data_IF_990353796491
#
_entry.id   IF_990353796491
#
_cell.length_a   1.000
_cell.length_b   1.000
_cell.length_c   1.000
_cell.angle_alpha   90.00
_cell.angle_beta   90.00
_cell.angle_gamma   90.00
#
_symmetry.space_group_name_H-M   'P 1'
#
loop_
_entity.id
_entity.type
_entity.pdbx_description
1 polymer ?
#
# COMPACT_ATOMS: atom_id res chain seq x y z
N UNK A 1 16.45 -29.81 20.76
CA UNK A 1 15.89 -29.77 19.40
C UNK A 1 16.84 -29.88 18.25
N UNK A 2 17.10 -30.98 17.43
CA UNK A 2 17.94 -30.39 16.52
C UNK A 2 16.91 -30.21 15.32
N UNK A 3 17.25 -29.38 14.81
CA UNK A 3 16.77 -28.40 13.28
C UNK A 3 17.18 -29.30 12.32
N UNK A 4 16.40 -30.15 11.94
CA UNK A 4 16.46 -31.15 10.48
C UNK A 4 16.71 -30.67 9.26
N UNK A 5 17.81 -30.26 8.59
CA UNK A 5 17.88 -29.27 7.81
C UNK A 5 17.05 -29.96 6.39
N UNK A 6 16.41 -29.19 5.93
CA UNK A 6 15.26 -29.70 4.84
C UNK A 6 15.96 -29.80 3.53
N UNK A 7 16.26 -30.88 3.06
CA UNK A 7 17.15 -30.44 1.52
C UNK A 7 16.61 -29.92 0.59
N UNK A 8 17.00 -29.04 -0.19
CA UNK A 8 16.32 -28.82 -1.40
C UNK A 8 15.47 -29.52 -2.03
N UNK A 9 14.20 -28.96 -2.63
CA UNK A 9 12.95 -29.54 -3.25
C UNK A 9 14.16 -30.04 -4.96
N UNK A 10 13.31 -31.20 -5.03
CA UNK A 10 13.87 -31.26 -6.54
C UNK A 10 12.50 -30.80 -7.57
N UNK A 11 12.96 -29.80 -8.70
CA UNK A 11 12.41 -29.41 -9.47
C UNK A 11 12.39 -30.08 -10.64
N UNK A 12 11.71 -30.59 -11.58
CA UNK A 12 11.27 -31.28 -12.60
C UNK A 12 10.81 -30.49 -13.64
N UNK A 13 11.52 -30.22 -15.06
CA UNK A 13 10.80 -29.67 -16.35
C UNK A 13 9.83 -30.31 -16.91
N UNK A 14 8.73 -29.05 -17.37
CA UNK A 14 7.84 -30.22 -17.75
C UNK A 14 7.49 -30.51 -19.12
N UNK A 15 8.68 -30.64 -19.73
CA UNK A 15 9.00 -31.81 -20.88
C UNK A 15 9.51 -32.97 -20.58
N UNK A 16 10.18 -32.90 -18.86
CA UNK A 16 10.43 -34.20 -18.28
C UNK A 16 9.06 -34.63 -18.16
N UNK A 17 8.41 -33.84 -17.32
CA UNK A 17 7.31 -34.41 -16.81
C UNK A 17 6.14 -35.39 -17.88
N UNK A 18 5.79 -34.60 -19.15
CA UNK A 18 5.33 -34.85 -20.08
C UNK A 18 5.49 -36.31 -20.50
N UNK A 19 7.06 -36.58 -21.08
CA UNK A 19 7.45 -37.52 -21.39
C UNK A 19 7.58 -39.01 -20.30
N UNK A 20 7.69 -39.06 -18.81
CA UNK A 20 6.98 -39.60 -18.11
C UNK A 20 5.60 -40.04 -17.96
N UNK A 21 4.68 -39.62 -18.40
CA UNK A 21 3.20 -39.23 -18.70
C UNK A 21 3.48 -40.14 -19.50
N UNK A 22 3.74 -39.84 -20.65
CA UNK A 22 3.41 -40.48 -22.21
C UNK A 22 4.07 -41.48 -22.08
N UNK A 23 5.03 -42.08 -21.34
CA UNK A 23 5.26 -43.28 -21.62
C UNK A 23 4.80 -44.27 -20.30
N UNK A 24 3.97 -43.80 -19.09
CA UNK A 24 3.38 -44.34 -18.45
C UNK A 24 1.97 -44.93 -19.27
N UNK A 25 1.34 -43.87 -20.26
CA UNK A 25 0.33 -44.46 -20.92
C UNK A 25 0.30 -44.83 -21.89
N UNK A 26 1.43 -45.13 -23.06
CA UNK A 26 2.32 -46.03 -23.78
C UNK A 26 2.45 -47.34 -23.70
N UNK A 27 3.46 -47.59 -22.54
CA UNK A 27 3.83 -48.82 -22.12
C UNK A 27 3.36 -50.18 -21.59
N UNK A 28 1.90 -49.93 -20.73
CA UNK A 28 1.11 -50.43 -20.02
C UNK A 28 1.64 -50.87 -18.76
N UNK A 29 2.91 -50.36 -18.66
CA UNK A 29 4.12 -50.24 -17.10
C UNK A 29 3.69 -49.96 -15.89
N UNK A 30 3.43 -50.86 -15.12
CA UNK A 30 3.19 -50.23 -13.96
C UNK A 30 3.90 -48.87 -12.73
N UNK A 31 3.12 -47.71 -12.64
CA UNK A 31 3.64 -46.47 -12.80
C UNK A 31 4.52 -46.23 -12.11
N UNK A 32 4.67 -47.24 -11.11
CA UNK A 32 5.71 -47.02 -9.70
C UNK A 32 7.10 -47.75 -9.97
N UNK A 33 7.23 -48.36 -10.96
CA UNK A 33 8.20 -49.43 -11.80
C UNK A 33 9.24 -47.73 -12.62
N UNK A 34 8.15 -47.55 -13.28
CA UNK A 34 8.39 -46.47 -14.33
C UNK A 34 9.32 -45.33 -13.20
N UNK A 35 8.34 -44.45 -12.73
CA UNK A 35 8.99 -43.99 -11.91
C UNK A 35 10.57 -44.27 -10.72
N UNK A 36 10.60 -45.74 -10.02
CA UNK A 36 11.78 -45.72 -9.61
C UNK A 36 12.91 -45.89 -10.67
N UNK A 37 12.48 -46.05 -11.75
CA UNK A 37 13.28 -46.17 -12.65
C UNK A 37 14.04 -44.92 -13.35
N UNK A 38 13.26 -43.82 -13.63
CA UNK A 38 13.64 -42.47 -13.58
C UNK A 38 14.44 -41.86 -12.62
N UNK A 39 14.18 -42.69 -11.17
CA UNK A 39 14.17 -41.70 -10.02
C UNK A 39 13.49 -40.40 -9.56
N UNK A 40 12.17 -40.76 -9.55
CA UNK A 40 11.22 -39.88 -9.16
C UNK A 40 10.04 -40.48 -8.32
N UNK A 41 9.52 -39.65 -7.66
CA UNK A 41 8.33 -40.31 -6.58
C UNK A 41 7.24 -40.82 -7.43
N UNK A 42 6.73 -41.85 -6.85
CA UNK A 42 5.41 -42.83 -7.61
C UNK A 42 4.50 -42.11 -7.24
N UNK A 43 4.19 -41.38 -6.20
CA UNK A 43 2.98 -40.02 -5.37
C UNK A 43 3.01 -39.10 -6.63
N UNK A 44 3.84 -38.51 -7.19
CA UNK A 44 4.08 -37.29 -8.28
C UNK A 44 4.08 -37.73 -9.10
N UNK A 45 4.14 -38.77 -9.94
CA UNK A 45 3.94 -39.70 -11.65
C UNK A 45 2.98 -39.35 -11.50
N UNK A 46 1.96 -40.17 -10.79
CA UNK A 46 0.62 -40.47 -10.55
C UNK A 46 -0.11 -39.16 -10.40
N UNK A 47 0.10 -37.98 -9.82
CA UNK A 47 -0.55 -36.63 -9.65
C UNK A 47 -0.07 -35.44 -10.99
N UNK A 48 1.05 -36.13 -11.87
CA UNK A 48 0.83 -35.68 -13.44
C UNK A 48 0.58 -36.35 -14.23
N UNK A 49 0.22 -37.80 -14.30
CA UNK A 49 -1.21 -38.38 -14.87
C UNK A 49 -2.13 -38.29 -15.00
N UNK A 50 -3.11 -37.65 -13.61
CA UNK A 50 -4.25 -37.04 -13.13
C UNK A 50 -4.31 -36.07 -13.70
N UNK A 51 -3.15 -35.04 -13.26
CA UNK A 51 -3.52 -33.18 -13.93
C UNK A 51 -3.70 -33.57 -15.51
N UNK A 52 -2.65 -34.27 -16.50
CA UNK A 52 -2.78 -34.53 -17.74
C UNK A 52 -4.51 -35.16 -18.17
N UNK A 53 -4.52 -36.42 -17.36
CA UNK A 53 -5.86 -36.77 -17.78
C UNK A 53 -7.38 -35.53 -17.78
N UNK A 54 -7.46 -34.78 -16.53
CA UNK A 54 -7.94 -33.79 -16.51
C UNK A 54 -7.98 -32.69 -17.26
N UNK A 55 -6.69 -32.24 -17.75
CA UNK A 55 -6.57 -30.48 -17.94
C UNK A 55 -5.81 -30.52 -18.90
N UNK A 56 -5.00 -31.73 -19.48
CA UNK A 56 -4.12 -31.79 -20.86
C UNK A 56 -3.10 -30.71 -20.74
N UNK A 57 -2.69 -31.08 -18.99
CA UNK A 57 -1.14 -30.57 -18.74
C UNK A 57 -0.51 -30.93 -17.53
N UNK A 58 0.90 -31.33 -17.46
CA UNK A 58 1.69 -32.01 -16.97
C UNK A 58 2.20 -30.56 -15.58
N UNK A 59 1.41 -29.80 -15.43
CA UNK A 59 2.11 -28.69 -14.47
C UNK A 59 1.25 -27.25 -14.09
N UNK A 60 1.09 -26.88 -13.46
CA UNK A 60 -0.04 -25.68 -13.47
C UNK A 60 1.09 -24.83 -14.20
N UNK A 61 0.44 -23.52 -14.62
CA UNK A 61 0.66 -22.70 -15.02
C UNK A 61 1.34 -21.97 -13.77
N UNK A 62 2.72 -21.18 -13.41
CA UNK A 62 3.22 -20.33 -12.20
C UNK A 62 2.30 -19.54 -12.59
N UNK A 63 1.43 -19.18 -11.29
CA UNK A 63 1.31 -17.53 -11.22
C UNK A 63 2.66 -16.67 -11.13
N UNK A 64 2.44 -16.64 -12.53
CA UNK A 64 3.64 -15.31 -12.57
C UNK A 64 3.13 -14.18 -11.80
N UNK A 65 4.32 -14.29 -10.57
CA UNK A 65 4.23 -13.02 -9.42
C UNK A 65 4.32 -11.67 -10.25
N UNK A 66 4.50 -11.58 -11.51
CA UNK A 66 4.72 -9.85 -12.23
C UNK A 66 3.49 -10.14 -12.49
N UNK A 67 2.44 -10.96 -12.77
CA UNK A 67 1.14 -10.35 -12.46
C UNK A 67 0.97 -9.42 -11.10
N UNK A 68 0.86 -8.34 -11.09
CA UNK A 68 0.43 -7.47 -9.90
C UNK A 68 -0.91 -8.29 -9.52
N UNK A 69 -1.63 -8.23 -8.25
CA UNK A 69 -2.92 -8.27 -8.07
C UNK A 69 -3.83 -7.14 -8.59
N UNK A 70 -4.59 -7.83 -9.58
CA UNK A 70 -5.45 -6.51 -9.99
C UNK A 70 -6.12 -5.54 -9.39
N UNK A 71 -5.57 -4.03 -9.08
CA UNK A 71 -6.29 -3.04 -8.33
C UNK A 71 -7.71 -3.24 -9.03
N UNK A 72 -8.46 -2.60 -7.93
CA UNK A 72 -9.65 -2.20 -8.13
C UNK A 72 -9.28 -0.51 -7.91
N UNK A 73 -9.63 0.14 -8.91
CA UNK A 73 -9.77 1.74 -8.95
C UNK A 73 -10.42 2.44 -7.39
N UNK A 74 -10.07 3.28 -6.63
CA UNK A 74 -11.23 3.12 -5.91
C UNK A 74 -11.27 5.13 -5.95
N UNK A 75 -12.51 5.26 -6.30
CA UNK A 75 -12.96 6.99 -6.80
C UNK A 75 -13.23 7.97 -5.24
N UNK A 76 -11.39 7.87 -5.18
CA UNK A 76 -11.61 9.25 -4.26
C UNK A 76 -13.04 10.60 -4.41
N UNK A 77 -13.90 10.05 -4.03
CA UNK A 77 -14.86 11.55 -3.80
C UNK A 77 -14.24 12.56 -3.52
N UNK A 78 -13.78 13.33 -4.07
CA UNK A 78 -13.76 15.14 -3.44
C UNK A 78 -14.87 15.40 -2.71
N UNK A 79 -14.84 15.40 -1.35
CA UNK A 79 -15.88 16.19 -0.97
C UNK A 79 -16.32 17.83 -1.70
N UNK A 80 -17.28 17.89 -1.60
CA UNK A 80 -17.72 19.22 -2.70
C UNK A 80 -16.88 20.15 -1.66
N UNK A 81 -16.18 21.25 -2.41
CA UNK A 81 -15.58 22.14 -2.15
C UNK A 81 -16.70 23.17 -1.01
N UNK A 82 -17.03 23.72 0.18
CA UNK A 82 -18.07 24.73 -0.05
C UNK A 82 -17.55 25.69 -0.70
N UNK A 83 -18.72 26.61 -0.85
CA UNK A 83 -18.90 27.33 -2.18
C UNK A 83 -17.98 28.41 -1.98
N UNK A 84 -17.42 28.72 -3.32
CA UNK A 84 -16.29 29.88 -3.28
C UNK A 84 -16.42 31.32 -2.54
N UNK A 85 -15.87 31.21 -1.08
CA UNK A 85 -16.03 32.55 -1.11
C UNK A 85 -14.37 33.16 -1.37
N UNK A 86 -14.87 34.16 -2.18
CA UNK A 86 -13.38 35.04 -2.20
C UNK A 86 -12.40 35.64 -1.24
N UNK A 87 -11.14 35.27 -1.20
CA UNK A 87 -10.79 36.07 -0.19
C UNK A 87 -10.50 37.03 0.48
N UNK A 88 -11.14 37.39 1.37
CA UNK A 88 -10.76 39.05 2.13
C UNK A 88 -9.59 39.29 1.41
N UNK A 89 -8.95 40.35 1.05
CA UNK A 89 -8.07 40.86 0.99
C UNK A 89 -7.40 41.13 2.35
N UNK A 90 -6.67 40.00 2.74
CA UNK A 90 -5.27 40.31 4.51
C UNK A 90 -4.78 41.77 4.28
N UNK A 91 -5.07 42.80 4.14
CA UNK A 91 -4.56 43.87 4.92
C UNK A 91 -4.34 43.00 6.67
N UNK A 92 -3.00 43.73 6.96
CA UNK A 92 -3.42 43.22 8.26
C UNK A 92 -3.99 44.58 8.94
N UNK A 93 -5.33 44.23 9.34
CA UNK A 93 -5.76 44.99 10.81
C UNK A 93 -4.69 45.18 11.64
N UNK A 94 -3.69 46.53 11.63
CA UNK A 94 -2.92 46.32 12.86
C UNK A 94 -3.61 46.99 14.24
N UNK A 95 -4.56 46.03 14.77
CA UNK A 95 -5.40 46.43 16.54
C UNK A 95 -4.39 46.49 17.57
N UNK A 96 -4.30 47.56 17.95
CA UNK A 96 -3.29 47.72 19.03
C UNK A 96 -4.65 47.88 20.95
N UNK A 97 -4.26 46.94 21.52
CA UNK A 97 -4.91 46.68 22.66
C UNK A 97 -3.97 47.22 23.63
N UNK A 98 -4.29 47.83 24.68
CA UNK A 98 -3.63 48.56 25.88
C UNK A 98 -5.27 48.19 26.58
N UNK A 99 -4.42 47.62 27.93
CA UNK A 99 -5.30 47.40 29.41
C UNK A 99 -4.86 48.36 30.49
N UNK A 100 -5.67 49.20 30.69
CA UNK A 100 -5.64 50.17 31.75
C UNK A 100 -6.03 49.79 33.01
N UNK A 101 -6.27 50.27 34.10
CA UNK A 101 -6.56 50.07 35.67
C UNK A 101 -8.22 50.67 35.54
N UNK A 102 -8.25 51.43 34.71
CA UNK A 102 -9.51 52.16 34.61
C UNK A 102 -10.60 51.11 33.78
N UNK A 103 -10.28 50.24 32.35
CA UNK A 103 -10.93 49.53 31.51
C UNK A 103 -9.97 49.88 30.25
N UNK A 104 -10.60 48.95 29.14
CA UNK A 104 -9.53 48.43 27.98
C UNK A 104 -9.87 49.72 27.17
N UNK A 105 -8.67 49.58 26.65
CA UNK A 105 -8.60 50.81 25.31
C UNK A 105 -8.14 49.70 23.78
N UNK A 106 -8.89 49.95 23.16
CA UNK A 106 -8.78 49.49 21.83
C UNK A 106 -8.77 50.10 20.56
N UNK A 107 -7.60 50.02 19.52
CA UNK A 107 -7.25 51.40 18.87
C UNK A 107 -7.59 50.38 17.17
N UNK A 108 -8.26 50.81 16.49
CA UNK A 108 -7.72 50.10 15.38
C UNK A 108 -7.17 50.80 14.25
N UNK A 109 -5.95 50.27 13.39
CA UNK A 109 -5.10 51.08 12.76
C UNK A 109 -3.92 52.00 13.00
N UNK A 110 -3.74 52.18 14.33
CA UNK A 110 -3.47 53.21 14.87
C UNK A 110 -2.19 53.81 14.75
N UNK A 111 -1.71 54.61 14.11
CA UNK A 111 -0.48 55.59 13.83
C UNK A 111 0.44 56.03 14.74
N UNK A 112 1.88 55.80 14.61
CA UNK A 112 2.84 56.07 15.74
C UNK A 112 3.06 57.12 16.81
N UNK A 113 2.41 58.11 16.14
CA UNK A 113 1.77 59.52 16.62
C UNK A 113 1.10 59.56 17.62
N UNK A 114 -0.38 58.87 17.35
CA UNK A 114 -1.21 58.58 18.47
C UNK A 114 -0.80 57.66 19.40
N UNK A 115 -0.25 56.42 18.79
CA UNK A 115 0.05 55.47 19.92
C UNK A 115 1.05 56.57 20.90
N UNK A 116 1.97 57.24 20.63
CA UNK A 116 3.12 57.52 21.45
C UNK A 116 2.48 58.61 22.52
N UNK A 117 1.30 59.51 22.03
CA UNK A 117 0.34 60.45 22.72
C UNK A 117 -0.55 59.51 23.75
N UNK A 118 -1.04 58.68 23.33
CA UNK A 118 -1.94 57.73 24.05
C UNK A 118 -0.96 57.46 25.15
N UNK A 119 -0.10 56.77 25.07
CA UNK A 119 1.09 56.35 26.21
C UNK A 119 1.84 57.37 27.02
N UNK A 120 1.77 58.46 26.31
CA UNK A 120 2.27 59.69 27.37
C UNK A 120 1.37 60.02 27.95
N UNK A 121 -0.55 60.08 27.63
CA UNK A 121 -1.43 60.78 28.53
C UNK A 121 -1.07 59.59 29.72
N UNK A 122 -1.68 58.76 29.19
CA UNK A 122 -1.92 57.57 30.45
C UNK A 122 -0.68 57.27 31.42
N UNK A 123 0.68 57.62 31.19
CA UNK A 123 1.82 57.68 32.08
C UNK A 123 1.70 59.45 32.77
N UNK A 124 0.84 60.16 32.07
CA UNK A 124 0.76 61.32 32.93
C UNK A 124 0.17 61.61 34.32
N UNK A 125 -0.79 60.01 34.55
CA UNK A 125 -1.51 60.02 36.00
C UNK A 125 -3.14 61.23 36.04
N UNK A 126 -3.85 61.19 36.92
CA UNK A 126 -4.79 62.58 37.20
C UNK A 126 -4.27 63.51 37.78
N UNK A 127 -4.31 64.63 36.85
CA UNK A 127 -4.58 65.79 38.31
C UNK A 127 -5.53 65.58 38.82
#
# INVERSE_FOLDING_TARGET
MRAKERLPRKRYSPEFKMELVRLALEEEVSVAALARQHDVNDNLLFKWISLWQREGRVCHPRKNSSSLPALIPVQLRAEPSPPTFEPPSCSPQTACHIKCRGGDITLTHPTAELITTVLRELMRGPV
#
